data_IF_409873496663
#
_entry.id   IF_409873496663
#
_cell.length_a   1.000
_cell.length_b   1.000
_cell.length_c   1.000
_cell.angle_alpha   90.00
_cell.angle_beta   90.00
_cell.angle_gamma   90.00
#
_symmetry.space_group_name_H-M   'P 1'
#
loop_
_entity.id
_entity.type
_entity.pdbx_description
1 polymer ?
#
# COMPACT_ATOMS: atom_id res chain seq x y z
N UNK A 1 1.26 -19.70 -40.19
CA UNK A 1 1.57 -18.01 -39.74
C UNK A 1 -0.03 -17.60 -39.33
N UNK A 2 0.47 -16.85 -38.26
CA UNK A 2 -0.92 -15.99 -37.81
C UNK A 2 -0.29 -15.07 -37.12
N UNK A 3 -0.19 -13.62 -38.01
CA UNK A 3 0.29 -12.03 -37.23
C UNK A 3 -0.60 -11.29 -37.07
N UNK A 4 -1.48 -11.77 -36.30
CA UNK A 4 -3.17 -11.58 -36.18
C UNK A 4 -2.52 -10.10 -35.18
N UNK A 5 -3.21 -9.41 -35.10
CA UNK A 5 -3.06 -7.67 -33.75
C UNK A 5 -4.72 -7.51 -33.78
N UNK A 6 -5.00 -7.60 -32.24
CA UNK A 6 -5.83 -6.81 -31.83
C UNK A 6 -6.87 -5.78 -32.28
N UNK A 7 -5.84 -4.79 -32.53
CA UNK A 7 -6.13 -2.92 -33.03
C UNK A 7 -5.79 -3.61 -34.69
N UNK A 8 -5.74 -4.26 -35.43
CA UNK A 8 -6.23 -4.18 -36.53
C UNK A 8 -7.85 -4.61 -37.11
N UNK A 9 -8.57 -5.40 -35.93
CA UNK A 9 -10.16 -5.55 -36.47
C UNK A 9 -10.30 -3.67 -35.79
N UNK A 10 -10.21 -3.70 -34.84
CA UNK A 10 -11.00 -2.47 -33.32
C UNK A 10 -10.45 -1.31 -34.26
N UNK A 11 -9.08 -0.58 -34.75
CA UNK A 11 -8.25 0.29 -34.95
C UNK A 11 -9.45 0.88 -36.30
N UNK A 12 -9.80 0.00 -37.37
CA UNK A 12 -10.66 0.42 -38.49
C UNK A 12 -11.72 1.03 -38.44
N UNK A 13 -12.55 1.17 -36.29
CA UNK A 13 -13.38 1.69 -36.40
C UNK A 13 -13.11 3.03 -35.13
N UNK A 14 -11.86 2.35 -34.42
CA UNK A 14 -11.57 3.47 -33.19
C UNK A 14 -10.13 3.63 -33.68
N UNK A 15 -9.65 4.42 -34.53
CA UNK A 15 -8.69 4.63 -34.88
C UNK A 15 -7.50 5.14 -33.58
N UNK A 16 -7.99 5.34 -32.12
CA UNK A 16 -7.56 6.04 -31.28
C UNK A 16 -6.27 4.89 -30.46
N UNK A 17 -7.34 3.44 -31.05
CA UNK A 17 -6.22 1.93 -30.68
C UNK A 17 -5.31 2.23 -31.43
N UNK A 18 -4.51 2.45 -32.42
CA UNK A 18 -3.53 2.82 -32.56
C UNK A 18 -2.15 3.03 -31.31
N UNK A 19 -2.86 3.79 -30.82
CA UNK A 19 -1.89 4.80 -29.55
C UNK A 19 -1.76 3.72 -27.92
N UNK A 20 -2.68 2.31 -28.26
CA UNK A 20 -2.68 1.56 -27.07
C UNK A 20 -1.69 0.55 -27.02
N UNK A 21 -1.13 -0.06 -25.94
CA UNK A 21 -0.39 -1.50 -26.13
C UNK A 21 -1.14 -2.07 -26.80
N UNK A 22 -2.64 -2.32 -26.84
CA UNK A 22 -3.40 -3.37 -27.53
C UNK A 22 -2.48 -3.17 -29.16
N UNK A 23 -2.10 -1.96 -29.93
CA UNK A 23 -1.32 -2.29 -30.75
C UNK A 23 0.04 -3.31 -30.92
N UNK A 24 0.56 -3.33 -30.06
CA UNK A 24 1.53 -4.25 -29.76
C UNK A 24 1.42 -6.06 -29.49
N UNK A 25 0.11 -6.13 -29.13
CA UNK A 25 -0.02 -7.30 -29.21
C UNK A 25 -0.32 -8.37 -29.99
N UNK A 26 -0.08 -9.33 -30.28
CA UNK A 26 -0.32 -10.24 -31.54
C UNK A 26 -0.99 -11.53 -30.60
N UNK A 27 -1.94 -11.69 -31.25
CA UNK A 27 -2.89 -13.01 -30.80
C UNK A 27 -2.99 -14.09 -31.80
N UNK A 28 -2.82 -14.92 -31.71
CA UNK A 28 -2.93 -16.24 -32.74
C UNK A 28 -4.42 -16.63 -32.30
N UNK A 29 -5.13 -17.01 -33.43
CA UNK A 29 -6.32 -17.39 -34.07
C UNK A 29 -6.63 -18.50 -34.54
N UNK A 30 -7.51 -19.70 -34.29
CA UNK A 30 -7.11 -20.84 -35.05
C UNK A 30 -8.36 -20.17 -36.45
N UNK A 31 -7.02 -20.68 -37.31
CA UNK A 31 -7.82 -20.52 -38.54
C UNK A 31 -9.60 -20.30 -38.99
N UNK A 32 -10.23 -19.70 -39.60
CA UNK A 32 -11.57 -19.54 -39.69
C UNK A 32 -12.85 -19.30 -38.49
N UNK A 33 -12.19 -18.53 -37.21
CA UNK A 33 -12.63 -17.79 -36.32
C UNK A 33 -12.49 -16.55 -36.43
N UNK A 34 -13.31 -15.75 -35.67
CA UNK A 34 -12.80 -14.25 -35.45
C UNK A 34 -12.87 -14.43 -33.73
N UNK A 35 -11.13 -13.83 -33.39
CA UNK A 35 -11.32 -14.01 -31.84
C UNK A 35 -12.29 -13.19 -31.21
N UNK A 36 -13.31 -12.18 -31.50
CA UNK A 36 -14.14 -11.10 -30.98
C UNK A 36 -15.90 -11.58 -31.67
N UNK A 37 -16.43 -12.47 -30.90
CA UNK A 37 -18.11 -12.32 -31.19
C UNK A 37 -18.88 -11.60 -30.48
N UNK A 38 -19.81 -10.66 -30.57
CA UNK A 38 -20.15 -9.58 -30.04
C UNK A 38 -19.04 -8.81 -29.38
N UNK A 39 -19.52 -8.27 -27.84
CA UNK A 39 -18.69 -8.00 -26.98
C UNK A 39 -17.87 -8.83 -26.06
N UNK A 40 -17.35 -10.11 -26.44
CA UNK A 40 -16.64 -11.08 -26.07
C UNK A 40 -15.82 -11.15 -27.02
N UNK A 41 -14.10 -11.49 -26.03
CA UNK A 41 -12.76 -11.98 -26.87
C UNK A 41 -12.70 -13.01 -26.03
N UNK A 42 -11.82 -13.97 -27.17
CA UNK A 42 -11.36 -15.13 -26.68
C UNK A 42 -10.47 -14.92 -28.09
N UNK A 43 -8.96 -15.45 -27.24
CA UNK A 43 -8.00 -15.89 -28.42
C UNK A 43 -6.58 -15.80 -27.81
N UNK A 44 -5.49 -16.36 -28.37
CA UNK A 44 -4.47 -16.80 -27.58
C UNK A 44 -2.83 -15.74 -27.99
N UNK A 45 -2.91 -14.97 -26.40
CA UNK A 45 -1.43 -13.94 -26.69
C UNK A 45 -0.20 -15.06 -27.10
N UNK A 46 0.06 -14.28 -28.41
CA UNK A 46 1.68 -15.08 -28.40
C UNK A 46 2.71 -14.29 -28.14
N UNK A 47 2.91 -14.64 -27.14
CA UNK A 47 4.51 -13.76 -26.46
C UNK A 47 5.65 -13.38 -27.59
N UNK A 48 5.75 -14.54 -28.06
CA UNK A 48 7.09 -14.10 -29.12
C UNK A 48 6.39 -13.70 -30.40
N UNK A 49 5.22 -13.41 -30.77
CA UNK A 49 5.01 -12.68 -32.05
C UNK A 49 5.01 -10.89 -31.40
N UNK A 50 4.63 -11.13 -29.97
CA UNK A 50 4.31 -10.19 -29.62
C UNK A 50 5.63 -9.16 -29.46
N UNK A 51 6.84 -9.85 -29.90
CA UNK A 51 8.03 -9.45 -29.40
C UNK A 51 8.80 -8.95 -28.33
N UNK A 52 9.15 -7.90 -28.50
CA UNK A 52 10.04 -7.35 -27.25
C UNK A 52 9.21 -6.53 -26.40
N UNK A 53 8.15 -6.29 -26.71
CA UNK A 53 6.50 -6.35 -25.82
C UNK A 53 6.34 -7.36 -24.36
N UNK A 54 6.46 -8.51 -24.70
CA UNK A 54 6.31 -9.32 -23.91
C UNK A 54 7.44 -10.24 -23.79
N UNK A 55 9.09 -10.18 -24.05
CA UNK A 55 9.97 -10.99 -23.98
C UNK A 55 10.18 -11.66 -22.48
N UNK A 56 9.86 -10.70 -21.32
CA UNK A 56 10.39 -10.86 -20.40
C UNK A 56 9.20 -12.02 -19.75
N UNK A 57 8.02 -12.07 -20.20
CA UNK A 57 6.98 -12.94 -19.80
C UNK A 57 7.50 -14.22 -20.66
N UNK A 58 7.29 -14.30 -21.92
CA UNK A 58 7.49 -15.60 -22.44
C UNK A 58 9.35 -16.02 -21.93
N UNK A 59 10.11 -15.67 -21.50
CA UNK A 59 11.28 -15.87 -20.84
C UNK A 59 10.78 -16.17 -19.36
N UNK A 60 10.34 -15.39 -18.54
CA UNK A 60 9.63 -16.07 -16.90
C UNK A 60 8.89 -17.18 -17.63
N UNK A 61 7.67 -17.59 -18.58
CA UNK A 61 6.45 -18.52 -18.83
C UNK A 61 7.32 -20.10 -18.98
N UNK A 62 8.31 -19.90 -20.28
CA UNK A 62 8.91 -20.33 -20.72
C UNK A 62 7.57 -21.09 -22.27
N UNK A 63 6.77 -20.39 -22.02
CA UNK A 63 5.38 -19.94 -23.33
C UNK A 63 5.67 -19.63 -24.38
N UNK A 64 4.96 -19.70 -25.19
CA UNK A 64 4.74 -19.02 -26.73
C UNK A 64 3.63 -18.39 -26.34
N UNK A 65 2.28 -18.90 -25.80
CA UNK A 65 1.30 -18.15 -25.80
C UNK A 65 0.27 -18.94 -24.90
N UNK A 66 -0.20 -17.55 -24.09
CA UNK A 66 -1.09 -17.95 -23.04
C UNK A 66 -2.54 -17.51 -23.59
N UNK A 67 -3.94 -18.36 -23.48
CA UNK A 67 -5.19 -18.41 -23.20
C UNK A 67 -5.50 -17.40 -22.98
N UNK A 68 -6.51 -16.26 -23.91
CA UNK A 68 -6.65 -15.10 -23.55
C UNK A 68 -8.49 -15.06 -23.78
N UNK A 69 -9.31 -14.45 -22.55
CA UNK A 69 -10.66 -13.92 -22.42
C UNK A 69 -11.12 -12.89 -22.31
N UNK A 70 -11.99 -12.44 -22.82
CA UNK A 70 -12.33 -10.80 -22.39
C UNK A 70 -13.50 -10.26 -22.65
N UNK A 71 -14.00 -9.07 -22.26
CA UNK A 71 -14.69 -8.20 -22.89
C UNK A 71 -14.37 -6.79 -23.71
N UNK A 72 -15.12 -6.51 -24.87
CA UNK A 72 -15.34 -5.32 -25.53
C UNK A 72 -16.52 -4.54 -25.67
N UNK A 73 -16.41 -3.49 -24.49
CA UNK A 73 -17.61 -3.04 -24.21
C UNK A 73 -17.16 -1.49 -25.35
N UNK A 74 -18.75 -0.79 -25.17
CA UNK A 74 -18.70 0.65 -25.84
C UNK A 74 -19.81 1.63 -25.63
N UNK A 75 -19.60 2.21 -24.93
CA UNK A 75 -20.52 3.22 -23.80
C UNK A 75 -20.09 4.12 -23.47
N UNK A 76 -20.84 5.54 -23.85
CA UNK A 76 -20.76 7.05 -23.41
C UNK A 76 -19.71 7.41 -23.99
N UNK A 77 -19.36 7.19 -25.63
CA UNK A 77 -18.37 7.72 -26.50
C UNK A 77 -17.06 6.82 -26.16
N UNK A 78 -17.17 5.76 -25.12
CA UNK A 78 -15.73 5.17 -24.75
C UNK A 78 -15.55 3.48 -25.50
N UNK A 79 -14.74 3.55 -25.78
CA UNK A 79 -14.17 2.05 -25.99
C UNK A 79 -13.98 1.01 -24.87
N UNK A 80 -14.09 0.33 -24.05
CA UNK A 80 -13.66 -0.34 -22.92
C UNK A 80 -13.21 -1.50 -23.42
N UNK A 81 -11.59 -2.31 -22.91
CA UNK A 81 -11.28 -3.40 -23.55
C UNK A 81 -10.35 -4.13 -22.43
N UNK A 82 -11.48 -5.42 -21.91
CA UNK A 82 -10.42 -5.96 -20.30
C UNK A 82 -10.12 -7.44 -21.02
N UNK A 83 -9.28 -7.84 -20.86
CA UNK A 83 -8.47 -9.13 -21.29
C UNK A 83 -7.99 -9.59 -20.75
N UNK A 84 -8.13 -11.24 -20.12
CA UNK A 84 -7.79 -11.81 -18.85
C UNK A 84 -6.88 -13.24 -19.37
N UNK A 85 -6.25 -13.94 -18.70
CA UNK A 85 -5.58 -15.07 -18.90
C UNK A 85 -6.84 -16.80 -18.44
N UNK A 86 -7.11 -16.94 -19.24
CA UNK A 86 -8.31 -18.04 -18.79
C UNK A 86 -8.04 -19.58 -18.46
N UNK A 87 -6.38 -19.67 -18.45
CA UNK A 87 -5.51 -20.86 -18.26
C UNK A 87 -4.42 -20.59 -17.45
N UNK A 88 -4.80 -20.63 -16.30
CA UNK A 88 -2.96 -20.00 -15.69
C UNK A 88 -2.30 -20.95 -14.49
N UNK A 89 -2.54 -22.36 -14.90
CA UNK A 89 -1.54 -22.95 -13.98
C UNK A 89 0.25 -23.13 -14.34
N UNK A 90 0.04 -22.95 -15.73
CA UNK A 90 1.57 -22.34 -16.41
C UNK A 90 2.31 -21.32 -15.61
N UNK A 91 1.28 -20.60 -15.95
CA UNK A 91 2.10 -18.98 -15.68
C UNK A 91 2.16 -19.19 -14.24
N UNK A 92 1.35 -19.90 -13.15
CA UNK A 92 1.52 -20.23 -11.54
C UNK A 92 3.00 -20.62 -11.69
N UNK A 93 2.99 -21.81 -12.04
CA UNK A 93 4.35 -23.09 -12.16
C UNK A 93 5.49 -21.94 -12.06
N UNK A 94 5.30 -21.13 -13.71
CA UNK A 94 6.52 -20.73 -14.20
C UNK A 94 6.90 -18.97 -12.79
N UNK A 95 6.01 -18.77 -12.57
CA UNK A 95 6.32 -17.21 -11.73
C UNK A 95 7.10 -18.25 -10.33
N UNK A 96 6.15 -19.10 -9.55
CA UNK A 96 6.82 -20.13 -8.64
C UNK A 96 8.29 -20.07 -8.98
N UNK A 97 9.08 -20.92 -10.08
CA UNK A 97 9.93 -21.35 -10.07
C UNK A 97 11.16 -20.20 -10.61
N UNK A 98 10.48 -18.82 -11.15
CA UNK A 98 11.92 -18.23 -11.35
C UNK A 98 11.76 -16.95 -10.50
N UNK A 99 10.77 -16.65 -9.69
CA UNK A 99 10.57 -15.49 -8.24
C UNK A 99 10.79 -16.22 -7.37
N UNK A 100 12.65 -16.05 -6.94
CA UNK A 100 13.27 -16.41 -5.72
C UNK A 100 12.14 -16.32 -4.17
N UNK A 101 11.24 -15.62 -4.38
CA UNK A 101 10.84 -15.28 -3.12
C UNK A 101 9.42 -15.72 -3.13
N UNK A 102 9.08 -15.82 -4.35
CA UNK A 102 7.55 -16.28 -4.93
C UNK A 102 7.37 -17.76 -4.43
N UNK A 103 8.63 -18.45 -5.07
CA UNK A 103 8.89 -19.88 -4.95
C UNK A 103 7.97 -21.09 -4.52
N UNK A 104 7.76 -22.68 -5.05
CA UNK A 104 7.32 -23.25 -4.34
C UNK A 104 5.89 -23.12 -3.33
N UNK A 105 5.55 -24.11 -2.79
CA UNK A 105 3.76 -24.08 -2.69
C UNK A 105 3.20 -22.24 -1.41
N UNK A 106 4.25 -21.23 -1.92
CA UNK A 106 3.64 -20.07 -1.23
C UNK A 106 2.82 -19.28 -3.04
N UNK A 107 2.85 -19.62 -3.68
CA UNK A 107 2.13 -19.28 -5.07
C UNK A 107 0.97 -20.18 -5.29
N UNK A 108 -0.30 -19.70 -5.58
CA UNK A 108 -1.18 -20.49 -5.46
C UNK A 108 -2.05 -20.17 -6.85
N UNK A 109 -1.78 -18.97 -7.69
CA UNK A 109 -2.18 -18.57 -9.13
C UNK A 109 -1.63 -17.36 -9.37
N UNK A 110 -1.51 -17.31 -10.56
CA UNK A 110 -1.17 -16.00 -11.39
C UNK A 110 -2.13 -15.74 -12.60
N UNK A 111 -2.31 -14.72 -12.74
CA UNK A 111 -2.94 -14.45 -14.21
C UNK A 111 -2.58 -12.80 -14.65
N UNK A 112 -2.86 -12.93 -15.64
CA UNK A 112 -2.71 -11.69 -16.25
C UNK A 112 -4.05 -10.99 -16.60
N UNK A 113 -3.60 -9.70 -16.53
CA UNK A 113 -4.59 -8.64 -16.97
C UNK A 113 -4.58 -7.95 -17.78
N UNK A 114 -5.17 -7.65 -18.76
CA UNK A 114 -4.84 -6.12 -19.86
C UNK A 114 -6.19 -4.99 -19.62
N UNK A 115 -6.41 -3.59 -19.71
CA UNK A 115 -7.22 -2.85 -19.48
C UNK A 115 -6.49 -1.69 -20.55
N UNK A 116 -7.50 -1.34 -21.35
CA UNK A 116 -7.47 -0.28 -21.86
C UNK A 116 -8.99 0.05 -21.64
N UNK A 117 -8.84 1.70 -21.87
CA UNK A 117 -10.00 2.41 -22.35
C UNK A 117 -9.84 3.69 -23.01
N UNK A 118 -9.95 3.85 -24.13
CA UNK A 118 -10.05 5.34 -25.18
C UNK A 118 -11.45 5.37 -25.72
N UNK A 119 -10.95 7.12 -25.95
CA UNK A 119 -12.38 7.77 -26.63
C UNK A 119 -12.48 7.11 -28.13
N UNK A 120 -13.58 7.15 -28.81
CA UNK A 120 -14.33 6.34 -29.69
C UNK A 120 -13.86 7.66 -31.07
N UNK A 121 -13.77 8.65 -30.69
CA UNK A 121 -13.69 9.77 -31.24
C UNK A 121 -11.88 10.14 -30.78
N UNK A 122 -11.26 9.60 -30.46
CA UNK A 122 -9.78 10.31 -30.53
C UNK A 122 -8.92 9.80 -31.81
N UNK A 123 -8.37 10.55 -31.83
CA UNK A 123 -7.10 10.22 -33.48
C UNK A 123 -5.52 10.05 -32.84
N UNK A 124 -5.07 10.00 -33.93
CA UNK A 124 -3.52 9.65 -33.67
C UNK A 124 -2.77 11.38 -33.53
N UNK A 125 -3.29 12.01 -32.79
CA UNK A 125 -2.99 13.43 -32.40
C UNK A 125 -3.31 14.05 -31.40
N UNK A 126 -4.42 13.22 -30.36
CA UNK A 126 -4.29 13.31 -29.15
C UNK A 126 -3.53 12.57 -28.27
N UNK A 127 -3.27 13.01 -27.04
CA UNK A 127 -2.15 12.20 -26.35
C UNK A 127 -2.40 10.71 -25.68
N UNK A 128 -1.24 10.13 -25.62
CA UNK A 128 -1.31 8.29 -25.35
C UNK A 128 -2.33 8.28 -24.00
N UNK A 129 -3.08 7.18 -24.27
CA UNK A 129 -3.87 7.10 -23.12
C UNK A 129 -3.03 5.77 -21.96
N UNK A 130 -2.94 5.96 -20.37
CA UNK A 130 -2.33 5.16 -20.27
C UNK A 130 -3.30 3.97 -20.40
N UNK A 131 -2.51 2.56 -20.66
CA UNK A 131 -2.96 1.62 -20.45
C UNK A 131 -2.21 0.78 -19.81
N UNK A 132 -2.76 -0.43 -18.89
CA UNK A 132 -1.91 -1.35 -18.31
C UNK A 132 -2.16 -2.63 -18.49
N UNK A 133 -1.17 -3.12 -18.09
CA UNK A 133 -0.63 -5.11 -17.89
C UNK A 133 -0.39 -5.24 -17.12
N UNK A 134 -1.58 -5.97 -16.19
CA UNK A 134 -0.93 -6.25 -14.82
C UNK A 134 -0.88 -7.69 -14.79
N UNK A 135 0.59 -7.97 -14.18
CA UNK A 135 0.71 -9.39 -13.82
C UNK A 135 -0.32 -9.66 -11.78
N UNK A 136 -0.79 -10.37 -11.82
CA UNK A 136 -1.71 -10.69 -10.47
C UNK A 136 -1.19 -12.17 -10.38
N UNK A 137 -0.71 -12.36 -8.48
CA UNK A 137 -0.17 -13.36 -8.39
C UNK A 137 -1.10 -13.53 -6.99
N UNK A 138 -1.86 -14.52 -6.30
CA UNK A 138 -1.90 -14.73 -5.22
C UNK A 138 -1.02 -15.65 -4.52
N UNK A 139 -0.63 -15.52 -3.36
CA UNK A 139 0.08 -16.00 -2.38
C UNK A 139 -0.84 -16.58 -1.60
N UNK A 140 0.24 -17.79 -0.88
CA UNK A 140 -0.34 -17.93 0.32
C UNK A 140 1.01 -18.31 1.70
N UNK A 141 0.47 -17.10 2.72
CA UNK A 141 1.57 -16.92 3.59
C UNK A 141 0.58 -17.96 5.13
N UNK A 142 1.40 -18.22 6.06
CA UNK A 142 0.48 -19.25 7.12
C UNK A 142 -0.61 -19.63 6.50
N UNK A 143 -1.80 -19.36 7.28
CA UNK A 143 -2.80 -19.77 7.02
C UNK A 143 -3.65 -18.43 5.75
N UNK A 144 -3.30 -17.57 5.55
CA UNK A 144 -3.79 -16.97 5.23
C UNK A 144 -3.66 -16.39 3.76
N UNK A 145 -4.58 -16.11 2.13
CA UNK A 145 -3.40 -15.47 1.02
C UNK A 145 -4.18 -13.84 1.13
N UNK A 146 -3.04 -13.82 0.01
CA UNK A 146 -2.98 -12.23 -0.20
C UNK A 146 -2.96 -12.14 -1.96
N UNK A 147 -3.13 -10.75 -2.36
CA UNK A 147 -2.77 -11.09 -4.01
C UNK A 147 -1.99 -9.64 -3.84
N UNK A 148 -0.56 -10.10 -5.01
CA UNK A 148 0.20 -9.59 -5.07
C UNK A 148 0.09 -9.01 -6.61
N UNK A 149 0.15 -7.89 -6.86
CA UNK A 149 0.24 -6.94 -8.24
C UNK A 149 1.21 -6.50 -8.89
N UNK A 150 1.99 -6.46 -10.23
CA UNK A 150 3.02 -5.87 -10.73
C UNK A 150 2.85 -5.37 -12.38
N UNK A 151 3.55 -4.51 -12.71
CA UNK A 151 3.63 -4.23 -14.29
C UNK A 151 4.14 -5.33 -14.63
N UNK A 152 4.85 -5.68 -15.43
CA UNK A 152 5.89 -6.20 -16.06
C UNK A 152 6.22 -5.47 -16.79
N UNK A 153 7.86 -5.01 -16.65
CA UNK A 153 8.43 -4.19 -17.61
C UNK A 153 8.73 -5.38 -18.98
N UNK A 154 8.74 -4.24 -19.88
CA UNK A 154 8.64 -4.33 -21.49
C UNK A 154 10.18 -5.16 -21.80
N UNK A 155 10.66 -4.91 -20.71
CA UNK A 155 12.72 -5.26 -21.12
C UNK A 155 13.34 -5.00 -19.57
N UNK A 156 14.39 -5.56 -19.76
CA UNK A 156 15.55 -5.38 -18.50
C UNK A 156 14.80 -4.04 -18.09
N UNK A 157 14.97 -4.59 -16.25
CA UNK A 157 14.81 -3.22 -15.64
C UNK A 157 14.05 -4.03 -14.06
N UNK A 158 14.02 -2.75 -13.53
CA UNK A 158 12.91 -2.93 -12.31
C UNK A 158 11.74 -2.87 -12.16
N UNK A 159 10.74 -3.49 -11.36
CA UNK A 159 9.42 -3.40 -10.53
C UNK A 159 9.19 -3.90 -9.66
N UNK A 160 7.91 -3.58 -9.24
CA UNK A 160 7.76 -4.04 -7.92
C UNK A 160 6.38 -4.83 -7.86
N UNK A 161 6.58 -5.67 -7.24
CA UNK A 161 5.07 -6.50 -6.47
C UNK A 161 4.56 -6.09 -5.18
N UNK A 162 3.23 -5.55 -5.42
CA UNK A 162 3.27 -5.20 -3.59
C UNK A 162 1.98 -6.22 -3.59
N UNK A 163 1.41 -6.05 -2.28
CA UNK A 163 -0.28 -6.70 -1.75
C UNK A 163 -0.30 -5.93 -0.50
N UNK A 164 -1.58 -5.69 0.32
CA UNK A 164 -1.89 -5.25 0.80
C UNK A 164 -2.79 -6.51 1.24
N UNK A 165 -3.32 -6.17 2.70
CA UNK A 165 -4.08 -7.27 3.41
C UNK A 165 -4.83 -6.49 4.57
N UNK A 166 -5.58 -7.16 5.10
CA UNK A 166 -6.31 -6.74 5.95
C UNK A 166 -6.93 -7.76 6.91
N UNK A 167 -6.80 -7.67 8.51
CA UNK A 167 -6.58 -8.54 9.12
C UNK A 167 -5.78 -9.64 8.80
N UNK A 168 -5.13 -9.67 8.72
CA UNK A 168 -4.29 -11.48 8.11
C UNK A 168 -3.14 -11.26 9.27
N UNK A 169 -3.68 -12.68 10.54
CA UNK A 169 -2.60 -12.54 11.66
C UNK A 169 -1.21 -13.43 11.12
N UNK A 170 -0.35 -13.31 11.64
CA UNK A 170 0.94 -13.80 11.14
C UNK A 170 1.97 -14.10 11.90
N UNK A 171 2.73 -14.98 12.02
CA UNK A 171 3.95 -15.06 12.52
C UNK A 171 5.37 -15.05 12.04
N UNK A 172 6.19 -14.04 12.43
CA UNK A 172 7.21 -14.33 11.65
C UNK A 172 8.11 -15.18 11.10
N UNK A 173 7.48 -16.25 11.47
CA UNK A 173 8.61 -17.15 10.86
C UNK A 173 8.11 -17.90 9.33
N UNK A 174 6.74 -16.94 9.59
CA UNK A 174 5.95 -17.18 8.39
C UNK A 174 6.77 -15.98 6.76
N UNK A 175 7.22 -15.23 7.45
CA UNK A 175 7.63 -14.56 6.14
C UNK A 175 9.50 -14.75 6.27
N UNK A 176 10.03 -15.75 6.71
CA UNK A 176 11.06 -16.19 6.46
C UNK A 176 11.70 -16.38 4.63
N UNK A 177 10.44 -16.43 4.19
CA UNK A 177 10.98 -16.59 3.05
C UNK A 177 11.22 -15.41 2.11
N UNK A 178 11.28 -14.42 2.87
CA UNK A 178 11.57 -12.97 2.37
C UNK A 178 12.89 -12.63 2.55
N UNK A 179 13.62 -13.55 3.15
CA UNK A 179 15.37 -13.52 2.91
C UNK A 179 15.95 -14.68 2.49
N UNK A 180 16.05 -14.75 1.45
CA UNK A 180 16.59 -16.27 1.04
C UNK A 180 18.16 -16.09 1.26
N UNK A 181 17.94 -17.80 2.28
CA UNK A 181 19.68 -17.86 2.61
C UNK A 181 19.95 -17.78 4.28
N UNK A 182 19.19 -17.07 4.56
CA UNK A 182 18.86 -16.50 6.36
C UNK A 182 17.90 -17.63 6.56
N UNK A 183 17.02 -17.53 6.01
CA UNK A 183 15.71 -18.68 6.67
C UNK A 183 15.36 -17.83 7.72
N UNK A 184 15.39 -16.62 8.55
CA UNK A 184 15.26 -15.99 9.48
C UNK A 184 14.34 -14.19 9.47
N UNK A 185 13.96 -14.64 9.30
CA UNK A 185 13.14 -12.97 8.97
C UNK A 185 13.28 -12.29 10.63
N UNK A 186 13.03 -13.48 11.62
CA UNK A 186 12.99 -12.56 12.64
C UNK A 186 13.98 -11.90 12.73
N UNK A 187 15.40 -11.88 12.72
CA UNK A 187 16.76 -11.18 12.89
C UNK A 187 16.19 -9.68 12.23
N UNK A 188 15.41 -9.68 11.15
CA UNK A 188 15.23 -8.71 10.59
C UNK A 188 13.89 -7.50 10.99
N UNK A 189 13.40 -8.14 12.54
CA UNK A 189 12.32 -7.34 13.38
C UNK A 189 12.64 -6.43 14.41
N UNK A 190 12.40 -5.89 14.48
CA UNK A 190 13.05 -4.99 15.88
C UNK A 190 12.28 -5.47 17.18
N UNK A 191 12.42 -6.71 17.42
CA UNK A 191 11.25 -7.23 18.62
C UNK A 191 12.23 -6.48 19.95
N UNK A 192 13.41 -7.05 20.36
CA UNK A 192 14.36 -6.22 21.26
C UNK A 192 14.08 -4.37 21.52
N UNK A 193 14.03 -3.58 20.12
CA UNK A 193 13.44 -2.31 20.61
C UNK A 193 12.62 -1.88 20.65
N UNK A 194 11.60 -2.78 20.80
CA UNK A 194 10.14 -2.29 20.65
C UNK A 194 9.46 -2.80 22.48
N UNK A 195 10.24 -3.14 23.01
CA UNK A 195 10.14 -2.99 24.21
C UNK A 195 9.07 -3.97 24.98
N UNK A 196 7.98 -3.47 25.68
CA UNK A 196 6.77 -4.55 26.32
C UNK A 196 6.00 -4.62 25.30
N UNK A 197 5.60 -3.66 23.98
CA UNK A 197 4.78 -3.65 22.71
C UNK A 197 5.23 -4.73 21.88
N UNK A 198 6.12 -5.79 22.49
CA UNK A 198 6.21 -7.08 21.31
C UNK A 198 6.58 -8.29 22.58
N UNK A 199 5.62 -9.04 22.37
CA UNK A 199 5.80 -10.20 23.92
C UNK A 199 5.45 -11.57 23.35
N UNK A 200 5.39 -12.26 24.20
CA UNK A 200 4.85 -13.62 23.71
C UNK A 200 3.33 -13.65 22.83
N UNK A 201 2.82 -12.88 23.81
CA UNK A 201 0.98 -12.67 23.31
C UNK A 201 0.72 -11.36 22.51
N UNK A 202 1.65 -11.01 22.12
CA UNK A 202 1.40 -10.11 21.25
C UNK A 202 0.95 -10.84 19.54
N UNK A 203 0.18 -9.97 19.23
CA UNK A 203 -0.86 -10.95 17.71
C UNK A 203 -0.49 -10.06 16.73
N UNK A 204 0.70 -10.18 15.70
CA UNK A 204 1.30 -9.30 14.24
C UNK A 204 -0.09 -9.75 13.02
N UNK A 205 -0.52 -8.47 12.85
CA UNK A 205 -0.71 -8.31 11.64
C UNK A 205 -0.31 -8.32 10.47
N UNK A 206 0.06 -8.90 9.25
CA UNK A 206 0.53 -8.70 7.88
C UNK A 206 -0.29 -7.60 7.17
N UNK A 207 -0.01 -6.32 6.99
CA UNK A 207 -0.54 -5.19 6.42
C UNK A 207 -0.53 -4.50 5.01
N UNK A 208 1.23 -5.54 4.67
CA UNK A 208 1.48 -4.97 3.84
C UNK A 208 3.04 -5.47 3.25
N UNK A 209 2.94 -5.79 1.76
CA UNK A 209 4.14 -6.51 1.30
C UNK A 209 4.17 -5.92 0.40
N UNK A 210 5.60 -5.38 0.01
CA UNK A 210 6.15 -5.04 -1.02
C UNK A 210 7.60 -5.90 -1.52
N UNK A 211 7.98 -5.74 -3.06
CA UNK A 211 9.25 -6.55 -3.49
C UNK A 211 9.47 -5.83 -4.84
N UNK A 212 10.49 -5.41 -4.49
CA UNK A 212 11.41 -4.88 -5.80
C UNK A 212 12.26 -5.81 -6.26
N UNK A 213 12.39 -6.27 -7.52
CA UNK A 213 13.02 -6.91 -8.72
C UNK A 213 13.53 -6.40 -9.62
N UNK A 214 15.03 -6.71 -10.07
CA UNK A 214 15.47 -6.63 -11.15
C UNK A 214 15.31 -7.98 -12.16
N UNK A 215 14.83 -7.68 -13.46
CA UNK A 215 15.02 -8.49 -14.49
C UNK A 215 16.10 -8.29 -15.22
N UNK A 216 16.63 -9.32 -16.05
CA UNK A 216 17.60 -9.09 -17.21
C UNK A 216 17.67 -10.18 -17.81
N UNK A 217 17.47 -9.76 -19.59
CA UNK A 217 16.96 -10.82 -20.52
C UNK A 217 18.41 -11.26 -21.12
N UNK A 218 19.53 -10.47 -20.76
CA UNK A 218 21.04 -11.03 -21.22
C UNK A 218 21.95 -11.02 -20.43
N UNK A 219 23.47 -11.52 -20.36
CA UNK A 219 23.65 -13.18 -21.56
C UNK A 219 22.12 -13.94 -21.11
N UNK A 220 21.69 -14.04 -20.30
CA UNK A 220 20.90 -15.03 -20.13
C UNK A 220 19.28 -14.31 -19.08
N UNK A 221 18.60 -15.13 -18.81
CA UNK A 221 17.31 -14.69 -17.92
C UNK A 221 17.77 -14.88 -16.59
N UNK A 222 17.75 -13.48 -15.50
CA UNK A 222 17.53 -14.01 -14.42
C UNK A 222 16.57 -13.12 -13.72
N UNK A 223 16.12 -12.91 -12.76
CA UNK A 223 15.57 -12.24 -11.60
C UNK A 223 16.34 -12.36 -10.35
N UNK A 224 16.68 -11.18 -10.48
CA UNK A 224 17.14 -10.66 -8.49
C UNK A 224 16.30 -9.75 -7.66
N UNK A 225 16.28 -10.43 -6.31
CA UNK A 225 15.43 -9.54 -5.46
C UNK A 225 16.26 -8.37 -5.31
N UNK A 226 16.28 -6.76 -5.32
CA UNK A 226 17.16 -5.84 -4.68
C UNK A 226 16.38 -5.20 -3.68
N UNK A 227 15.15 -5.48 -3.12
CA UNK A 227 14.40 -5.12 -1.68
C UNK A 227 13.23 -5.93 -1.64
N UNK A 228 13.11 -5.62 -0.63
CA UNK A 228 11.74 -6.53 0.33
C UNK A 228 11.02 -4.94 1.45
N UNK A 229 9.92 -4.44 1.15
CA UNK A 229 9.10 -3.98 2.26
C UNK A 229 8.04 -4.72 2.76
N UNK A 230 8.22 -4.48 4.14
CA UNK A 230 7.07 -5.18 4.93
C UNK A 230 6.59 -4.17 5.77
N UNK A 231 4.73 -4.46 5.75
CA UNK A 231 4.63 -3.34 7.03
C UNK A 231 3.37 -4.55 7.68
N UNK A 232 3.75 -4.34 8.99
CA UNK A 232 3.42 -5.46 9.81
C UNK A 232 2.55 -4.75 11.27
N UNK A 233 1.32 -5.16 11.29
CA UNK A 233 0.66 -4.23 12.50
C UNK A 233 0.43 -5.02 13.71
N UNK A 234 0.89 -4.10 14.66
CA UNK A 234 0.58 -4.75 16.14
C UNK A 234 -0.88 -3.67 16.87
N UNK A 235 -1.93 -4.45 16.46
CA UNK A 235 -3.44 -3.92 17.00
C UNK A 235 -3.90 -3.99 18.24
N UNK A 236 -4.56 -3.05 18.97
CA UNK A 236 -5.52 -3.17 20.00
C UNK A 236 -4.30 -3.08 20.88
N UNK A 237 -3.22 -2.55 20.81
CA UNK A 237 -2.63 -2.24 22.35
C UNK A 237 -2.94 -1.27 23.36
N UNK A 238 -3.56 -2.09 24.60
CA UNK A 238 -3.71 -0.63 25.81
C UNK A 238 -2.67 -0.20 26.65
N UNK A 239 -2.74 1.30 26.01
CA UNK A 239 -1.14 2.19 26.80
C UNK A 239 -1.53 2.52 28.31
N UNK A 240 -2.94 3.04 28.18
CA UNK A 240 -3.26 3.32 29.78
C UNK A 240 -4.42 3.02 30.22
N UNK A 241 -4.94 2.26 31.12
CA UNK A 241 -6.14 2.30 31.84
C UNK A 241 -7.73 2.16 30.73
N UNK A 242 -7.40 1.55 29.57
CA UNK A 242 -8.38 1.43 28.30
C UNK A 242 -9.03 3.35 28.05
N UNK A 243 -8.31 3.78 28.16
CA UNK A 243 -8.70 5.24 27.43
C UNK A 243 -7.63 5.28 26.65
N UNK A 244 -6.50 5.67 26.36
CA UNK A 244 -5.18 5.20 25.69
C UNK A 244 -5.59 4.37 24.57
N UNK A 245 -5.50 4.45 23.54
CA UNK A 245 -5.23 2.90 22.41
C UNK A 245 -4.29 3.59 21.66
N UNK A 246 -2.83 2.34 21.27
CA UNK A 246 -2.60 2.74 20.49
C UNK A 246 -3.04 1.18 18.88
N UNK A 247 -3.45 2.41 17.67
CA UNK A 247 -4.30 1.95 16.79
C UNK A 247 -3.48 2.49 15.55
N UNK A 248 -3.20 1.18 14.93
CA UNK A 248 -2.21 0.18 14.93
C UNK A 248 -1.01 0.85 15.01
N UNK A 249 -0.11 0.12 15.91
CA UNK A 249 1.32 0.32 15.25
C UNK A 249 1.76 -0.17 14.45
N UNK A 250 1.70 -0.10 13.27
CA UNK A 250 2.71 -0.25 12.11
C UNK A 250 3.94 -0.10 12.03
N UNK A 251 4.34 -1.52 12.10
CA UNK A 251 6.13 -1.38 11.85
C UNK A 251 6.36 -1.49 10.40
N UNK A 252 7.25 -0.31 9.96
CA UNK A 252 7.56 -0.61 8.32
C UNK A 252 8.94 -1.39 8.68
N UNK A 253 9.59 -2.15 7.51
CA UNK A 253 10.81 -2.61 7.61
C UNK A 253 11.20 -2.89 6.02
N UNK A 254 12.68 -2.45 5.70
CA UNK A 254 12.91 -2.22 4.49
C UNK A 254 14.16 -3.09 4.89
N UNK A 255 14.41 -4.23 3.42
CA UNK A 255 15.00 -4.74 3.90
C UNK A 255 16.63 -4.73 2.12
N UNK A 256 17.18 -4.40 2.49
CA UNK A 256 18.12 -4.19 0.92
C UNK A 256 19.27 -5.58 1.54
N UNK A 257 19.91 -5.01 0.26
CA UNK A 257 20.83 -6.61 0.56
C UNK A 257 20.80 -7.93 0.59
N UNK A 258 19.61 -8.08 0.01
CA UNK A 258 18.82 -9.49 0.94
C UNK A 258 19.50 -10.54 0.24
N UNK A 259 20.09 -10.64 -0.48
CA UNK A 259 20.74 -12.05 -1.50
C UNK A 259 22.53 -12.12 -0.43
N UNK A 260 22.71 -10.89 -0.02
CA UNK A 260 24.16 -10.95 0.59
C UNK A 260 24.16 -10.94 2.14
N UNK A 261 23.91 -9.51 2.31
CA UNK A 261 23.96 -9.46 3.63
C UNK A 261 23.29 -8.46 3.98
N UNK A 262 21.88 -9.10 4.56
CA UNK A 262 20.37 -8.24 4.77
C UNK A 262 20.60 -7.01 5.61
N UNK A 263 20.24 -6.36 5.18
CA UNK A 263 21.06 -4.67 5.97
C UNK A 263 19.21 -4.10 5.91
N UNK A 264 18.62 -4.46 7.31
CA UNK A 264 17.16 -3.84 7.67
C UNK A 264 17.31 -2.55 8.13
N UNK A 265 16.42 -1.42 7.91
CA UNK A 265 15.94 -0.56 8.29
C UNK A 265 14.33 -0.80 8.84
N UNK A 266 13.84 -0.13 9.79
CA UNK A 266 12.49 -0.21 10.03
C UNK A 266 12.39 0.84 10.68
N UNK A 267 10.95 1.27 11.19
CA UNK A 267 10.03 2.21 11.89
C UNK A 267 9.24 2.17 11.77
N UNK A 268 8.46 2.91 12.58
CA UNK A 268 7.41 2.91 12.99
C UNK A 268 6.14 4.19 12.28
N UNK A 269 5.09 3.50 12.05
CA UNK A 269 3.66 4.71 12.14
C UNK A 269 2.79 4.42 12.49
N UNK A 270 1.67 4.34 13.14
CA UNK A 270 0.54 4.52 14.04
C UNK A 270 0.12 5.76 14.35
N UNK A 271 -1.07 5.73 15.07
CA UNK A 271 -1.51 6.82 15.83
C UNK A 271 -2.15 6.44 17.66
N UNK A 272 -1.97 7.06 18.44
CA UNK A 272 -3.07 7.08 19.71
C UNK A 272 -3.98 7.78 19.76
N UNK A 273 -5.04 7.12 19.63
CA UNK A 273 -6.08 7.56 20.20
C UNK A 273 -6.51 7.45 21.49
N UNK A 274 -7.59 8.53 21.57
CA UNK A 274 -8.22 8.48 23.01
C UNK A 274 -9.37 8.19 23.25
N UNK A 275 -9.85 7.41 23.41
CA UNK A 275 -11.95 7.11 23.32
C UNK A 275 -12.27 7.48 24.75
N UNK A 276 -13.28 8.10 24.23
CA UNK A 276 -14.24 8.58 25.27
C UNK A 276 -14.50 7.51 27.08
N UNK A 277 -14.36 7.99 27.88
CA UNK A 277 -14.10 7.60 29.04
C UNK A 277 -15.48 6.49 28.93
N UNK A 278 -16.62 6.75 28.65
CA UNK A 278 -17.73 6.14 28.97
C UNK A 278 -17.90 4.99 27.72
N UNK A 279 -17.35 5.06 26.40
CA UNK A 279 -16.74 4.19 25.41
C UNK A 279 -15.55 3.78 25.63
N UNK A 280 -15.23 3.03 26.52
CA UNK A 280 -13.58 2.50 26.10
C UNK A 280 -13.16 1.59 24.80
N UNK A 281 -12.67 1.45 23.87
CA UNK A 281 -12.55 0.56 23.08
C UNK A 281 -13.12 1.45 21.78
N UNK A 282 -13.77 2.81 21.75
CA UNK A 282 -14.49 2.73 20.35
C UNK A 282 -13.24 3.63 19.63
N UNK A 283 -12.41 2.92 18.71
CA UNK A 283 -11.38 3.31 18.47
C UNK A 283 -11.84 4.02 16.85
N UNK A 284 -12.96 3.28 16.41
CA UNK A 284 -13.50 4.07 15.29
C UNK A 284 -14.08 5.50 15.55
N UNK A 285 -14.61 5.96 16.49
CA UNK A 285 -14.79 7.41 17.30
C UNK A 285 -13.88 8.09 17.81
N UNK A 286 -12.85 8.10 18.33
CA UNK A 286 -12.34 8.62 19.14
C UNK A 286 -12.15 10.19 19.33
N UNK A 287 -11.96 10.67 20.80
CA UNK A 287 -12.00 11.85 20.95
C UNK A 287 -10.82 12.66 20.84
N UNK A 288 -9.41 11.62 20.50
CA UNK A 288 -8.16 12.46 20.00
C UNK A 288 -7.50 11.62 19.16
N UNK A 289 -7.10 11.81 17.90
CA UNK A 289 -5.96 11.16 17.40
C UNK A 289 -4.49 12.19 17.74
N UNK A 290 -3.53 11.28 17.63
CA UNK A 290 -2.06 11.74 17.49
C UNK A 290 -1.31 11.10 16.54
N UNK A 291 -0.61 11.15 15.46
CA UNK A 291 -0.18 10.55 14.31
C UNK A 291 1.51 10.12 14.61
N UNK A 292 1.94 8.94 14.82
CA UNK A 292 3.32 8.72 15.15
C UNK A 292 4.00 8.57 13.72
N UNK A 293 5.60 9.05 14.06
CA UNK A 293 6.25 8.23 12.60
C UNK A 293 7.53 8.35 13.63
N UNK A 294 8.67 7.16 13.05
CA UNK A 294 9.65 6.82 13.52
C UNK A 294 10.15 6.30 12.65
N UNK A 295 11.82 6.02 12.56
CA UNK A 295 12.33 5.24 11.65
C UNK A 295 14.02 5.10 12.07
N UNK A 296 14.57 3.48 11.76
CA UNK A 296 15.90 3.45 11.95
C UNK A 296 16.72 2.57 10.82
N UNK A 297 17.74 2.35 10.91
CA UNK A 297 19.28 3.21 11.22
C UNK A 297 19.20 4.51 10.47
N UNK A 298 19.74 5.76 10.60
CA UNK A 298 19.91 6.60 10.16
C UNK A 298 21.40 6.53 9.32
N UNK A 299 21.45 6.96 7.82
CA UNK A 299 19.71 7.62 6.99
C UNK A 299 20.02 7.00 5.76
N UNK A 300 18.84 7.33 5.22
CA UNK A 300 19.19 8.39 4.40
C UNK A 300 17.60 9.16 3.74
N UNK A 301 16.90 10.03 4.12
CA UNK A 301 17.80 11.33 4.34
C UNK A 301 17.07 12.45 5.31
N UNK A 302 16.11 11.49 5.85
CA UNK A 302 15.55 11.88 7.46
C UNK A 302 14.32 11.21 7.75
N UNK A 303 14.69 10.83 8.92
CA UNK A 303 13.57 11.57 9.67
C UNK A 303 14.04 11.25 11.13
N UNK A 304 13.27 12.55 12.04
CA UNK A 304 13.31 12.54 13.20
C UNK A 304 12.51 12.00 13.95
N UNK A 305 12.26 11.38 15.13
CA UNK A 305 10.82 10.96 15.62
C UNK A 305 9.78 12.07 16.09
N UNK A 306 8.73 12.04 14.63
CA UNK A 306 7.78 13.20 15.00
C UNK A 306 6.24 12.61 15.33
N UNK A 307 5.70 13.21 16.41
CA UNK A 307 4.78 13.27 17.06
C UNK A 307 3.50 14.39 16.48
N UNK A 308 2.60 14.34 15.51
CA UNK A 308 1.58 15.59 15.37
C UNK A 308 0.44 14.96 16.07
N UNK A 309 -0.76 16.03 16.54
CA UNK A 309 -1.60 15.57 17.17
C UNK A 309 -2.81 16.76 16.57
N UNK A 310 -3.71 16.44 15.99
CA UNK A 310 -4.99 17.80 15.84
C UNK A 310 -6.21 17.12 16.19
N UNK A 311 -6.40 18.12 17.04
CA UNK A 311 -8.04 18.29 17.35
C UNK A 311 -8.98 18.90 16.62
N UNK A 312 -9.92 18.66 15.99
CA UNK A 312 -10.68 19.07 15.25
C UNK A 312 -12.23 18.61 16.53
N UNK A 313 -12.99 19.83 16.42
CA UNK A 313 -14.14 20.14 17.62
C UNK A 313 -15.21 19.92 16.64
N UNK A 314 -15.35 18.43 16.03
CA UNK A 314 -16.83 19.19 15.06
C UNK A 314 -18.27 18.70 15.74
N UNK A 315 -18.26 18.59 17.29
CA UNK A 315 -19.56 18.53 17.94
C UNK A 315 -19.51 20.08 18.78
N UNK A 316 -18.45 20.63 18.64
CA UNK A 316 -18.30 21.73 19.85
C UNK A 316 -18.46 21.90 20.97
N UNK A 317 -17.75 20.42 21.91
CA UNK A 317 -17.88 20.35 22.93
C UNK A 317 -17.53 20.91 24.18
N UNK A 318 -17.29 21.19 25.18
CA UNK A 318 -17.40 22.39 26.01
C UNK A 318 -15.44 21.90 26.11
N UNK A 319 -14.94 22.83 27.27
CA UNK A 319 -13.19 22.21 27.42
C UNK A 319 -13.48 21.53 28.35
N UNK A 320 -14.67 21.73 29.76
CA UNK A 320 -14.35 20.78 30.68
C UNK A 320 -15.09 19.19 30.41
N UNK A 321 -15.99 19.37 29.54
CA UNK A 321 -16.48 17.57 28.48
C UNK A 321 -15.15 17.07 27.90
N UNK A 322 -14.41 17.89 27.22
CA UNK A 322 -13.38 16.99 26.56
C UNK A 322 -12.03 16.56 27.52
N UNK A 323 -12.10 17.27 28.81
CA UNK A 323 -10.74 16.73 29.73
C UNK A 323 -11.56 15.97 30.90
N UNK A 324 -12.95 16.28 31.31
CA UNK A 324 -13.33 14.96 32.11
C UNK A 324 -13.83 13.94 31.25
N UNK A 325 -13.34 13.66 29.99
CA UNK A 325 -13.44 12.32 29.27
C UNK A 325 -11.98 12.07 29.05
N UNK A 326 -11.18 12.73 28.80
CA UNK A 326 -9.77 12.22 29.36
C UNK A 326 -9.14 11.96 30.98
N UNK A 327 -10.19 12.70 32.02
CA UNK A 327 -9.62 12.68 33.18
C UNK A 327 -10.63 11.75 34.32
N UNK A 328 -12.08 11.49 33.65
CA UNK A 328 -12.74 10.60 34.35
C UNK A 328 -14.09 11.74 34.68
N UNK A 329 -15.33 10.65 34.80
CA UNK A 329 -16.58 12.07 35.09
C UNK A 329 -16.27 12.26 36.76
N UNK A 330 -15.54 12.37 36.84
CA UNK A 330 -15.43 12.94 38.92
C UNK A 330 -14.11 14.03 38.87
N UNK A 331 -13.34 14.55 37.56
CA UNK A 331 -12.94 15.75 38.22
C UNK A 331 -12.87 17.05 37.73
N UNK A 332 -13.07 17.34 38.86
CA UNK A 332 -13.51 18.76 38.61
C UNK A 332 -12.60 19.76 38.29
N UNK A 333 -12.40 20.63 37.33
CA UNK A 333 -11.22 20.78 36.78
C UNK A 333 -11.19 22.44 37.11
N UNK A 334 -12.54 23.01 37.60
CA UNK A 334 -12.91 25.01 38.20
C UNK A 334 -13.39 25.52 36.44
N UNK A 335 -13.32 24.74 35.46
CA UNK A 335 -13.77 25.00 34.58
C UNK A 335 -15.10 24.82 34.19
N UNK A 336 -15.47 25.81 33.81
CA UNK A 336 -16.93 25.53 32.90
C UNK A 336 -17.24 25.15 31.90
N UNK A 337 -18.63 25.35 31.77
CA UNK A 337 -19.41 24.44 30.21
C UNK A 337 -19.22 25.56 28.94
N UNK A 338 -19.00 27.23 29.44
CA UNK A 338 -18.64 28.00 28.49
C UNK A 338 -17.54 28.13 27.35
N UNK A 339 -16.39 27.67 27.85
CA UNK A 339 -15.46 27.81 27.05
C UNK A 339 -15.49 26.34 26.15
N UNK A 340 -15.00 26.59 24.63
CA UNK A 340 -15.39 25.75 23.83
C UNK A 340 -13.76 25.52 23.05
N UNK A 341 -12.89 24.28 22.86
CA UNK A 341 -12.29 24.27 22.00
C UNK A 341 -12.49 24.56 20.66
N UNK A 342 -11.66 25.23 19.82
CA UNK A 342 -12.12 25.29 17.98
C UNK A 342 -10.70 24.38 17.90
N UNK A 343 -10.01 24.56 18.23
CA UNK A 343 -8.62 23.89 17.30
C UNK A 343 -7.78 23.33 18.56
N UNK A 344 -6.95 22.55 18.33
CA UNK A 344 -5.94 22.71 18.97
C UNK A 344 -4.97 21.44 18.25
N UNK A 345 -3.82 21.94 17.79
CA UNK A 345 -2.37 21.54 17.02
C UNK A 345 -1.23 21.46 17.92
N UNK A 346 -0.43 20.12 17.76
CA UNK A 346 0.70 19.86 18.55
C UNK A 346 1.42 18.84 17.02
N UNK A 347 2.68 19.43 16.93
CA UNK A 347 3.79 18.81 16.30
C UNK A 347 5.05 18.98 17.03
N UNK A 348 5.71 17.67 16.84
CA UNK A 348 7.17 17.80 17.40
C UNK A 348 8.24 17.15 16.45
N UNK A 349 9.26 17.35 16.07
CA UNK A 349 10.24 16.41 15.79
C UNK A 349 11.63 16.05 17.02
N UNK A 350 12.09 15.28 16.69
CA UNK A 350 13.11 14.66 17.68
C UNK A 350 14.12 13.53 17.15
N UNK A 351 15.19 14.01 17.30
CA UNK A 351 16.58 12.78 16.54
C UNK A 351 16.49 11.94 17.69
N UNK A 352 16.29 10.58 16.73
CA UNK A 352 15.71 9.21 17.67
C UNK A 352 17.18 8.41 18.57
N UNK A 353 18.06 9.32 17.69
CA UNK A 353 19.57 8.99 18.47
C UNK A 353 19.66 9.53 19.68
N UNK A 354 19.82 10.95 19.60
CA UNK A 354 20.24 12.00 20.87
C UNK A 354 19.10 11.88 21.73
N UNK A 355 17.93 12.42 21.09
CA UNK A 355 16.73 12.58 21.97
C UNK A 355 16.63 14.13 21.90
N UNK A 356 17.23 14.73 21.02
CA UNK A 356 16.83 16.23 21.18
C UNK A 356 16.14 16.21 20.17
N UNK A 357 15.00 17.61 20.62
CA UNK A 357 14.17 17.89 19.83
C UNK A 357 14.55 18.99 18.77
N UNK A 358 13.99 18.65 17.52
CA UNK A 358 14.45 19.50 16.61
C UNK A 358 13.91 20.80 15.72
N UNK A 359 12.11 20.63 16.25
CA UNK A 359 10.91 21.19 16.44
C UNK A 359 9.67 20.79 17.22
N UNK A 360 9.14 22.37 17.51
CA UNK A 360 8.14 21.87 17.82
C UNK A 360 6.82 22.85 17.64
N UNK A 361 6.03 22.57 17.38
CA UNK A 361 4.76 23.46 17.14
C UNK A 361 3.60 22.98 18.21
N UNK A 362 2.66 24.16 18.73
CA UNK A 362 1.66 23.55 19.32
C UNK A 362 0.21 25.31 18.89
N UNK A 363 -0.50 25.03 18.69
CA UNK A 363 -1.85 26.04 18.20
C UNK A 363 -2.56 25.43 19.11
N UNK A 364 -3.58 26.53 19.82
CA UNK A 364 -4.53 26.45 20.67
C UNK A 364 -5.70 27.73 20.03
N UNK A 365 -6.96 27.01 19.99
CA UNK A 365 -7.97 28.28 19.63
C UNK A 365 -9.04 27.52 20.44
N UNK A 366 -10.03 28.90 20.96
CA UNK A 366 -10.74 28.95 21.85
C UNK A 366 -11.54 29.36 21.65
N UNK A 367 -13.17 29.14 21.97
CA UNK A 367 -13.94 30.64 22.09
C UNK A 367 -14.73 30.42 23.22
N UNK A 368 -15.59 31.59 23.87
CA UNK A 368 -16.35 31.37 25.12
C UNK A 368 -16.01 32.48 25.97
N UNK A 369 -16.60 32.52 27.34
CA UNK A 369 -16.29 33.00 28.87
C UNK A 369 -14.83 32.77 29.38
N UNK A 370 -13.94 33.60 28.94
CA UNK A 370 -12.57 33.34 29.91
C UNK A 370 -13.08 34.05 31.38
N UNK A 371 -12.74 33.06 32.66
CA UNK A 371 -12.74 33.84 33.70
C UNK A 371 -11.51 34.21 34.18
N UNK A 372 -11.68 35.87 33.99
CA UNK A 372 -11.05 37.63 34.86
C UNK A 372 -12.34 38.08 34.48
N UNK A 373 -12.85 38.31 33.31
CA UNK A 373 -13.88 39.07 32.54
C UNK A 373 -15.49 38.75 32.12
N UNK A 374 -15.85 38.01 32.88
CA UNK A 374 -17.84 37.95 32.53
C UNK A 374 -18.26 38.66 31.96
N UNK A 375 -18.03 39.50 31.90
CA UNK A 375 -18.70 40.30 31.07
C UNK A 375 -18.36 40.80 29.26
N UNK A 376 -17.53 40.10 29.19
CA UNK A 376 -16.58 40.17 28.06
C UNK A 376 -17.14 38.90 27.02
N UNK A 377 -17.31 38.65 26.09
CA UNK A 377 -17.49 37.84 24.89
C UNK A 377 -16.49 37.82 23.98
N UNK A 378 -15.82 36.76 23.84
CA UNK A 378 -14.30 36.77 23.03
C UNK A 378 -15.02 35.80 21.89
N UNK A 379 -14.68 36.54 20.96
CA UNK A 379 -14.79 35.45 19.59
C UNK A 379 -14.26 34.39 19.47
N UNK A 380 -12.92 35.01 19.38
CA UNK A 380 -11.83 33.33 19.30
C UNK A 380 -10.31 33.84 20.00
N UNK A 381 -9.98 33.37 20.68
CA UNK A 381 -8.58 33.54 21.53
C UNK A 381 -7.27 32.62 21.07
N UNK A 382 -6.53 33.09 20.18
CA UNK A 382 -5.58 31.47 19.97
C UNK A 382 -4.08 31.97 20.39
N UNK A 383 -3.53 30.88 20.72
CA UNK A 383 -1.53 30.90 20.74
C UNK A 383 -1.58 29.99 20.25
N UNK A 384 -0.48 30.57 19.45
CA UNK A 384 0.44 29.52 18.52
C UNK A 384 2.08 29.82 18.69
N UNK A 385 2.80 29.07 19.01
CA UNK A 385 4.09 28.70 19.51
C UNK A 385 4.98 27.71 18.49
N UNK A 386 5.99 28.36 17.76
CA UNK A 386 6.36 27.54 16.55
C UNK A 386 7.95 27.98 17.26
N UNK A 387 9.00 26.36 17.22
CA UNK A 387 10.01 26.55 17.89
C UNK A 387 11.18 25.63 16.62
N UNK A 388 11.92 26.06 16.03
CA UNK A 388 12.91 25.66 14.99
C UNK A 388 13.96 25.99 15.88
N UNK A 389 15.04 24.83 16.47
CA UNK A 389 16.88 25.14 16.37
C UNK A 389 17.35 25.41 15.40
#
# INVERSE_FOLDING_TARGET
MSTWKFTDQYGSTYPALANSILSLLVFDVPSGNSPVIGTSFSASLDLTATGNAMNVLAALTGTKTIPITGTVTTSNNQLSVNLQSSDNDVLTKALAACIPIIGGDICKNAGISIVNVTGTQQTSDDEPQTDEIDLSMTIAIGSGTGTLTTQIPMSDGFFNISASFTNFGIALSDLNFLVPGNNNFSTCFPSTQLGPYYNNQTQLELLSLGVSLYVSTAPSFSVVVSGVDVTIGITNIPIYKQALYLNPLAIWINISNINTTPEPAWGLVGNFVLCNFNRPGDTGNPDFTFDLNMGFPNPPDQPNFSLSGNFDNPYNQPVSQIVSDLLGQATDLGIGNSITLEKFDFATDADVTTGYISDFEFEIAMSGQFGIFENFSLESFSIAVAYSS
#
